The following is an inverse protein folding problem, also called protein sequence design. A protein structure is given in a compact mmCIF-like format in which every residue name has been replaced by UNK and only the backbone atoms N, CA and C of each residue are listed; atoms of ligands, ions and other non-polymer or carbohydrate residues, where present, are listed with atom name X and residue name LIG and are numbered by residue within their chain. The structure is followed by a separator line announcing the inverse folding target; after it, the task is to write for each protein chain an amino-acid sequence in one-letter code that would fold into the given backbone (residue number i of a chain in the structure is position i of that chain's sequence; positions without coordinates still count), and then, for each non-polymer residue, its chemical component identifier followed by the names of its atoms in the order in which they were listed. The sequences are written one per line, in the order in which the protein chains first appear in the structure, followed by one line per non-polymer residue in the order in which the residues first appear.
data_IF_469316935444
#
_entry.id   IF_469316935444
#
_cell.length_a   1.000
_cell.length_b   1.000
_cell.length_c   1.000
_cell.angle_alpha   90.00
_cell.angle_beta   90.00
_cell.angle_gamma   90.00
#
_symmetry.space_group_name_H-M   'P 1'
#
loop_
_entity.id
_entity.type
_entity.pdbx_description
1 polymer ?
#
# COMPACT_ATOMS: atom_id res chain seq x y z
N UNK A 1 7.54 1.22 -11.88
CA UNK A 1 8.57 0.24 -11.37
C UNK A 1 7.98 -0.91 -12.12
N UNK A 2 8.38 -2.02 -12.54
CA UNK A 2 7.90 -3.40 -12.95
C UNK A 2 7.95 -3.95 -11.96
N UNK A 3 6.35 -4.96 -11.94
CA UNK A 3 6.25 -5.87 -11.11
C UNK A 3 6.61 -7.18 -11.18
N UNK A 4 6.96 -8.35 -10.17
CA UNK A 4 7.49 -9.37 -10.01
C UNK A 4 6.26 -10.26 -10.33
N UNK A 5 5.03 -10.18 -10.13
CA UNK A 5 3.79 -10.88 -9.99
C UNK A 5 2.80 -9.65 -10.80
N UNK A 6 1.88 -10.02 -11.84
CA UNK A 6 1.54 -8.94 -12.80
C UNK A 6 0.23 -8.78 -11.62
N UNK A 7 -0.28 -7.19 -11.40
CA UNK A 7 -2.01 -6.93 -11.25
C UNK A 7 -2.76 -7.30 -11.85
N UNK A 8 -3.29 -8.56 -11.82
CA UNK A 8 -4.16 -9.07 -12.32
C UNK A 8 -5.30 -8.55 -12.76
N UNK A 9 -6.15 -7.45 -11.44
CA UNK A 9 -6.90 -6.53 -12.08
C UNK A 9 -6.30 -5.10 -11.89
N UNK A 10 -6.53 -4.07 -12.40
CA UNK A 10 -5.98 -2.53 -12.09
C UNK A 10 -6.50 -2.36 -10.32
N UNK A 11 -5.36 -1.95 -9.90
CA UNK A 11 -5.74 -1.72 -8.59
C UNK A 11 -4.67 -0.60 -7.84
N UNK A 12 -5.67 0.09 -7.20
CA UNK A 12 -4.70 1.15 -6.37
C UNK A 12 -4.17 0.16 -4.84
N UNK A 13 -2.82 1.15 -4.42
CA UNK A 13 -2.52 0.62 -3.43
C UNK A 13 -2.50 2.07 -2.25
N UNK A 14 -3.09 2.37 -1.60
CA UNK A 14 -3.57 3.65 -0.71
C UNK A 14 -2.34 3.67 0.07
N UNK A 15 -1.54 2.78 0.71
CA UNK A 15 0.07 3.53 1.67
C UNK A 15 -0.48 2.97 2.73
N UNK A 16 0.31 4.06 3.81
CA UNK A 16 0.09 4.18 5.25
C UNK A 16 -0.10 5.20 5.55
N UNK A 17 -0.51 5.78 7.41
CA UNK A 17 -0.58 7.21 7.49
C UNK A 17 0.85 8.27 7.30
N UNK A 18 1.54 7.77 7.83
CA UNK A 18 3.06 8.83 7.62
C UNK A 18 4.00 8.33 6.83
N UNK A 19 4.68 9.53 6.40
CA UNK A 19 5.14 9.07 4.99
C UNK A 19 4.66 8.89 3.62
N UNK A 20 3.73 8.80 3.39
CA UNK A 20 2.78 8.26 2.64
C UNK A 20 2.56 8.43 0.92
N UNK A 21 2.79 7.42 0.80
CA UNK A 21 3.04 7.70 -0.75
C UNK A 21 1.98 6.27 -1.06
N UNK A 22 0.81 6.72 -2.47
CA UNK A 22 0.07 5.77 -2.68
C UNK A 22 0.56 4.91 -4.33
N UNK A 23 0.64 4.04 -4.93
CA UNK A 23 0.65 3.32 -6.03
C UNK A 23 -0.37 3.18 -7.05
N UNK A 24 -0.39 3.02 -8.22
CA UNK A 24 -1.86 2.51 -9.53
C UNK A 24 -0.61 1.30 -9.75
N UNK A 25 -1.21 0.45 -10.06
CA UNK A 25 -0.84 -0.78 -10.74
C UNK A 25 -1.66 -1.46 -12.09
N UNK A 26 -1.10 -2.13 -12.73
CA UNK A 26 -1.93 -2.64 -13.87
C UNK A 26 -0.66 -4.12 -15.02
N UNK A 27 -1.26 -4.93 -14.98
CA UNK A 27 -0.71 -5.94 -15.01
C UNK A 27 1.03 -5.83 -14.44
N UNK A 28 2.16 -6.14 -15.23
CA UNK A 28 3.60 -5.80 -14.94
C UNK A 28 3.81 -4.28 -14.57
N UNK A 29 3.36 -3.42 -14.58
CA UNK A 29 3.48 -2.16 -14.03
C UNK A 29 3.05 -1.51 -13.04
N UNK A 30 3.27 -1.21 -12.15
CA UNK A 30 2.84 -0.21 -10.74
C UNK A 30 3.82 1.15 -11.00
N UNK A 31 3.33 2.42 -10.68
CA UNK A 31 3.00 3.63 -11.04
C UNK A 31 3.89 4.03 -9.51
N UNK A 32 4.70 4.69 -8.47
CA UNK A 32 4.46 5.22 -7.33
C UNK A 32 3.59 6.62 -7.41
N UNK A 33 2.66 7.41 -6.86
CA UNK A 33 2.39 8.71 -6.43
C UNK A 33 3.88 9.50 -5.89
N UNK A 34 3.39 10.99 -5.77
CA UNK A 34 4.74 11.85 -4.87
C UNK A 34 4.63 11.28 -3.18
N UNK A 35 5.46 11.67 -2.70
CA UNK A 35 5.77 11.52 -1.05
C UNK A 35 4.76 13.13 -0.48
N UNK A 36 3.71 12.83 0.13
CA UNK A 36 2.99 13.50 0.76
C UNK A 36 3.08 13.93 2.12
N UNK A 37 3.67 13.17 3.17
CA UNK A 37 4.23 13.42 4.61
C UNK A 37 3.42 13.02 5.05
N UNK A 38 2.59 13.78 5.92
CA UNK A 38 1.52 12.60 6.78
C UNK A 38 0.24 13.13 6.46
N UNK A 39 -0.78 12.20 6.67
CA UNK A 39 -1.88 12.91 6.07
C UNK A 39 -2.95 13.11 7.25
N UNK A 40 -2.34 13.26 8.27
CA UNK A 40 -3.22 14.09 9.27
C UNK A 40 -2.88 15.91 9.07
N UNK A 41 -2.20 16.57 8.13
CA UNK A 41 -1.97 17.25 7.70
C UNK A 41 -3.02 17.45 6.23
N UNK A 42 -3.87 18.08 6.21
CA UNK A 42 -5.13 19.28 5.04
C UNK A 42 -4.55 19.08 3.79
N UNK A 43 -3.03 19.88 3.73
CA UNK A 43 -2.35 20.06 2.49
C UNK A 43 -1.83 18.61 2.08
N UNK A 44 -1.57 17.86 2.86
CA UNK A 44 -0.56 16.44 2.52
C UNK A 44 -2.09 15.93 1.90
N UNK A 45 -3.12 15.74 2.32
CA UNK A 45 -4.34 15.07 1.37
C UNK A 45 -4.93 15.69 0.44
N UNK A 46 -4.61 17.10 0.92
CA UNK A 46 -5.23 18.05 -0.86
C UNK A 46 -4.19 17.58 -2.31
N UNK A 47 -2.75 17.18 -1.39
CA UNK A 47 -2.09 16.76 -2.85
C UNK A 47 -2.15 15.29 -2.91
N UNK A 48 -2.42 15.07 -1.68
CA UNK A 48 -2.84 13.32 -2.17
C UNK A 48 -3.63 13.12 -3.18
N UNK A 49 -5.26 13.52 -2.89
CA UNK A 49 -6.22 13.89 -4.20
C UNK A 49 -5.99 13.94 -5.10
N UNK A 50 -5.21 15.75 -4.95
CA UNK A 50 -4.91 15.95 -6.66
C UNK A 50 -3.68 15.22 -7.60
N UNK A 51 -3.01 14.32 -6.54
CA UNK A 51 -1.42 13.83 -7.40
C UNK A 51 -2.29 12.29 -8.17
N UNK A 52 -3.31 11.70 -6.92
CA UNK A 52 -4.03 10.46 -7.35
C UNK A 52 -5.15 10.64 -8.52
N UNK A 53 -5.80 11.69 -8.78
CA UNK A 53 -6.77 12.17 -9.83
C UNK A 53 -5.57 12.83 -11.08
N UNK A 54 -4.62 13.33 -10.80
CA UNK A 54 -3.23 12.94 -11.92
C UNK A 54 -2.59 12.24 -12.53
N UNK A 55 -2.38 11.05 -11.81
CA UNK A 55 -1.80 9.80 -11.84
C UNK A 55 -2.69 8.73 -12.52
N UNK A 56 -4.27 8.69 -12.21
CA UNK A 56 -4.99 8.13 -12.62
C UNK A 56 -5.79 8.33 -14.44
N UNK A 57 -5.65 9.81 -14.31
CA UNK A 57 -5.74 10.36 -16.17
C UNK A 57 -4.40 9.87 -16.52
N UNK A 58 -2.96 10.54 -16.33
CA UNK A 58 -1.93 10.09 -16.88
C UNK A 58 -1.55 8.77 -17.59
N UNK A 59 -2.27 8.17 -16.71
CA UNK A 59 -1.49 6.59 -16.99
C UNK A 59 -2.84 5.39 -17.55
N UNK A 60 -4.01 6.02 -17.47
CA UNK A 60 -5.05 5.66 -17.69
C UNK A 60 -5.61 4.24 -17.11
N UNK A 61 -5.14 4.08 -15.78
CA UNK A 61 -5.43 3.22 -15.05
C UNK A 61 -6.51 3.64 -14.19
N UNK A 62 -7.65 2.38 -13.85
CA UNK A 62 -8.99 2.91 -13.14
C UNK A 62 -8.78 2.18 -12.60
N UNK A 63 -8.59 1.98 -10.83
CA UNK A 63 -8.77 0.75 -9.85
C UNK A 63 -9.79 0.46 -10.19
N UNK A 64 -10.22 -0.85 -9.52
CA UNK A 64 -11.08 -1.95 -9.32
C UNK A 64 -10.88 -2.35 -7.97
N UNK A 65 -9.47 -2.54 -7.39
CA UNK A 65 -9.63 -3.16 -6.39
C UNK A 65 -8.74 -1.72 -5.54
N UNK A 66 -8.58 -1.62 -3.89
CA UNK A 66 -7.72 -1.40 -3.48
C UNK A 66 -7.14 -1.73 -2.38
N UNK A 67 -5.85 -1.94 -1.94
CA UNK A 67 -5.10 -2.76 -1.19
C UNK A 67 -4.96 -1.41 0.01
N UNK A 68 -5.08 -1.46 1.40
CA UNK A 68 -5.00 -0.57 2.43
C UNK A 68 -4.26 -1.56 3.64
N UNK A 69 -3.38 -0.19 4.29
CA UNK A 69 -3.08 -0.87 5.91
C UNK A 69 -4.36 -1.72 6.41
N UNK A 70 -4.68 -2.16 7.24
CA UNK A 70 -5.33 -3.00 8.28
C UNK A 70 -6.00 -1.92 9.27
N UNK A 71 -5.15 -1.06 9.79
CA UNK A 71 -5.23 0.14 10.46
C UNK A 71 -6.71 1.26 10.39
N UNK A 72 -7.42 0.57 10.96
CA UNK A 72 -9.04 1.57 10.92
C UNK A 72 -8.81 3.18 11.13
N UNK A 73 -8.01 3.13 11.88
CA UNK A 73 -7.66 4.62 12.18
C UNK A 73 -7.32 5.52 11.10
N UNK A 74 -6.60 5.24 10.37
CA UNK A 74 -5.48 5.55 9.32
C UNK A 74 -6.39 6.60 8.00
N UNK A 75 -6.21 7.61 7.37
CA UNK A 75 -6.74 8.52 6.29
C UNK A 75 -6.57 7.75 5.05
N UNK A 76 -5.62 7.28 4.98
CA UNK A 76 -5.34 6.37 3.66
C UNK A 76 -5.88 5.13 3.84
N UNK A 77 -6.72 4.50 4.71
CA UNK A 77 -7.61 3.31 4.75
C UNK A 77 -9.36 3.56 5.00
N UNK A 78 -9.68 4.74 5.71
CA UNK A 78 -10.83 5.57 5.03
C UNK A 78 -11.08 5.95 3.64
N UNK A 79 -9.78 6.59 3.11
CA UNK A 79 -9.89 7.07 1.72
C UNK A 79 -10.16 6.15 0.67
N UNK A 80 -9.39 4.48 0.68
CA UNK A 80 -9.40 3.46 0.12
C UNK A 80 -11.15 3.07 0.63
N UNK A 81 -11.61 2.97 1.79
CA UNK A 81 -13.04 2.65 1.95
C UNK A 81 -13.92 3.46 0.82
N UNK A 82 -13.59 5.03 1.29
CA UNK A 82 -14.33 5.88 0.26
C UNK A 82 -14.53 5.70 -1.36
N UNK A 83 -13.50 5.48 -2.04
CA UNK A 83 -13.03 5.07 -3.34
C UNK A 83 -13.87 3.94 -3.78
N UNK A 84 -13.56 2.84 -2.95
CA UNK A 84 -14.28 1.70 -3.37
C UNK A 84 -14.63 0.63 -2.39
N UNK A 85 -15.57 0.84 -1.60
CA UNK A 85 -15.79 0.18 -0.39
C UNK A 85 -15.79 -1.10 -0.32
N UNK A 86 -16.74 -1.75 -1.50
CA UNK A 86 -16.57 -3.64 -1.80
C UNK A 86 -15.57 -3.68 -2.32
N UNK A 87 -14.60 -3.51 -2.78
CA UNK A 87 -13.25 -4.34 -3.51
C UNK A 87 -12.03 -3.50 -2.42
N UNK A 88 -12.06 -3.98 -1.46
CA UNK A 88 -10.83 -3.66 -0.31
C UNK A 88 -9.63 -4.78 -0.08
N UNK A 89 -8.50 -4.83 -0.22
CA UNK A 89 -7.57 -5.94 0.25
C UNK A 89 -6.84 -5.31 1.72
N UNK A 90 -7.10 -5.79 2.57
CA UNK A 90 -6.33 -5.80 3.70
C UNK A 90 -4.90 -5.87 3.66
N UNK A 91 -3.61 -5.21 3.32
CA UNK A 91 -2.29 -5.46 3.63
C UNK A 91 -1.97 -5.50 5.27
N UNK A 92 -1.38 -6.41 6.42
CA UNK A 92 -0.55 -5.74 7.11
C UNK A 92 0.82 -5.35 7.32
N UNK A 93 0.67 -4.21 7.52
CA UNK A 93 1.91 -3.65 7.53
C UNK A 93 3.45 -3.71 7.59
N UNK A 94 3.67 -5.25 8.61
CA UNK A 94 4.57 -5.61 8.67
C UNK A 94 5.20 -5.87 7.52
N UNK A 95 4.69 -6.89 6.82
CA UNK A 95 4.24 -7.54 5.91
C UNK A 95 4.46 -7.07 4.47
N UNK A 96 3.74 -5.68 4.16
CA UNK A 96 3.68 -5.03 2.96
C UNK A 96 5.67 -3.97 2.83
N UNK A 97 5.79 -4.04 4.52
CA UNK A 97 7.56 -3.90 4.34
C UNK A 97 8.46 -4.78 3.91
N UNK A 98 8.24 -6.09 4.22
CA UNK A 98 8.98 -6.99 3.66
C UNK A 98 8.53 -7.41 2.49
N UNK A 99 7.36 -7.35 1.85
CA UNK A 99 6.88 -7.52 0.75
C UNK A 99 7.48 -6.74 -0.51
N UNK A 100 7.39 -5.21 -0.33
CA UNK A 100 8.03 -4.56 -1.24
C UNK A 100 9.47 -4.59 -1.38
N UNK A 101 10.24 -5.08 -0.55
CA UNK A 101 11.77 -5.37 -0.72
C UNK A 101 11.73 -6.81 -1.06
N UNK A 102 10.78 -7.48 -0.96
CA UNK A 102 10.89 -8.74 -2.17
C UNK A 102 10.59 -8.67 -3.35
N UNK A 103 9.68 -7.63 -3.66
CA UNK A 103 9.19 -7.48 -4.65
C UNK A 103 10.47 -6.48 -5.35
N UNK A 104 10.94 -5.81 -5.02
CA UNK A 104 12.20 -4.92 -5.70
C UNK A 104 13.05 -5.67 -6.00
N UNK A 105 13.51 -6.96 -5.10
CA UNK A 105 14.91 -8.21 -5.93
C UNK A 105 14.28 -9.07 -6.42
N UNK A 106 12.66 -8.79 -7.04
CA UNK A 106 11.82 -9.76 -7.82
C UNK A 106 11.93 -11.81 -6.87
N UNK A 107 12.03 -11.35 -5.89
CA UNK A 107 11.95 -12.37 -4.71
C UNK A 107 10.52 -13.07 -4.65
N UNK A 108 10.19 -14.36 -5.25
CA UNK A 108 9.12 -14.57 -5.89
C UNK A 108 8.81 -15.69 -4.40
N UNK A 109 9.53 -16.74 -3.81
CA UNK A 109 9.35 -17.31 -3.27
C UNK A 109 9.30 -16.94 -1.82
N UNK A 110 8.57 -17.62 -0.31
CA UNK A 110 8.15 -17.23 1.12
C UNK A 110 9.83 -16.49 1.36
N UNK A 111 9.92 -15.66 1.82
CA UNK A 111 11.35 -15.14 2.69
C UNK A 111 11.21 -14.78 4.28
N UNK A 112 12.27 -15.48 5.28
CA UNK A 112 12.39 -14.80 6.74
C UNK A 112 12.38 -13.26 6.76
N UNK A 113 11.49 -12.60 6.68
CA UNK A 113 11.90 -11.29 6.75
C UNK A 113 11.88 -10.19 8.57
N UNK A 114 12.75 -9.49 8.50
CA UNK A 114 12.91 -8.58 9.91
C UNK A 114 12.12 -7.65 9.46
N UNK A 115 10.94 -6.95 10.41
CA UNK A 115 10.42 -6.07 10.09
C UNK A 115 10.23 -4.88 11.18
N UNK A 116 11.31 -3.96 11.39
CA UNK A 116 11.50 -3.29 12.68
C UNK A 116 11.52 -1.48 11.79
N UNK A 117 10.22 -1.08 12.90
CA UNK A 117 9.49 0.27 12.64
C UNK A 117 8.86 1.06 13.92
N UNK A 118 8.07 1.71 13.41
CA UNK A 118 7.47 2.73 14.97
C UNK A 118 6.57 1.81 15.68
N UNK A 119 5.33 1.92 15.14
CA UNK A 119 4.07 1.12 15.47
C UNK A 119 3.37 0.90 14.27
N UNK A 120 3.40 -0.50 13.66
CA UNK A 120 2.39 -1.12 12.73
C UNK A 120 0.71 -1.77 14.02
N UNK A 121 -0.18 -1.86 13.33
CA UNK A 121 -1.42 -2.66 13.52
C UNK A 121 -1.23 -4.34 13.38
N UNK A 122 -0.82 -4.91 14.76
CA UNK A 122 -0.74 -6.32 14.44
C UNK A 122 -2.17 -7.21 13.81
N UNK A 123 -1.86 -8.54 13.93
CA UNK A 123 -3.66 -9.36 13.26
C UNK A 123 -4.19 -9.53 14.56
N UNK A 124 -3.46 -9.48 15.95
CA UNK A 124 -3.97 -9.67 17.15
C UNK A 124 -4.47 -8.22 17.98
N UNK A 125 -4.83 -7.53 17.25
CA UNK A 125 -5.13 -6.20 17.42
C UNK A 125 -3.98 -5.24 18.57
N UNK A 126 -2.90 -5.28 18.57
CA UNK A 126 -1.93 -5.15 19.00
C UNK A 126 -1.21 -4.17 17.92
N UNK A 127 0.23 -3.62 18.93
CA UNK A 127 0.72 -3.15 17.98
C UNK A 127 2.40 -3.52 17.76
N UNK A 128 2.53 -3.76 16.75
CA UNK A 128 4.09 -4.32 16.42
C UNK A 128 5.02 -2.98 16.55
N UNK A 129 6.05 -3.60 15.79
CA UNK A 129 7.23 -2.71 15.57
C UNK A 129 8.67 -3.66 15.95
N UNK A 130 8.92 -4.89 15.88
CA UNK A 130 9.99 -5.44 15.80
C UNK A 130 9.87 -7.12 15.74
N UNK A 131 8.78 -7.40 14.46
CA UNK A 131 8.93 -8.64 14.10
C UNK A 131 9.66 -9.18 13.20
N UNK A 132 9.55 -11.17 13.19
CA UNK A 132 10.02 -12.06 12.38
C UNK A 132 9.12 -12.46 11.74
N UNK A 133 8.56 -12.60 10.55
CA UNK A 133 7.82 -13.10 9.96
C UNK A 133 8.37 -14.16 8.83
N UNK A 134 7.40 -14.65 8.42
CA UNK A 134 7.82 -15.65 7.04
C UNK A 134 6.47 -15.05 6.24
N UNK A 135 7.23 -14.19 4.93
CA UNK A 135 6.09 -13.86 4.05
C UNK A 135 6.38 -14.02 2.49
N UNK A 136 5.82 -14.05 1.67
CA UNK A 136 5.50 -13.63 0.48
C UNK A 136 4.97 -12.67 -0.14
N UNK A 137 4.64 -12.71 -1.68
CA UNK A 137 4.08 -11.51 -2.46
C UNK A 137 2.99 -11.75 -2.48
N UNK A 138 2.31 -12.79 -1.73
CA UNK A 138 0.45 -13.34 -1.95
C UNK A 138 0.12 -13.18 -0.64
N UNK A 139 0.49 -13.04 0.84
CA UNK A 139 0.09 -13.64 1.95
C UNK A 139 1.62 -14.57 2.00
#
# INVERSE_FOLDING_TARGET
MPLPVPAAVPLAAAGAQLKHTFALASGHRAVLGPHTGDLQDARAQEAFAASYADLTRLTGITPRVVAHDPHPGYLSTQWARALLPDALVPVQHHHAHIAAVAAEHGLREPVTGVAYDGLGLGDDGTLWGGEILVAGLTG
#
